data_IF_404250282096
#
_entry.id   IF_404250282096
#
_cell.length_a   1.000
_cell.length_b   1.000
_cell.length_c   1.000
_cell.angle_alpha   90.00
_cell.angle_beta   90.00
_cell.angle_gamma   90.00
#
_symmetry.space_group_name_H-M   'P 1'
#
loop_
_entity.id
_entity.type
_entity.pdbx_description
1 polymer ?
#
# COMPACT_ATOMS: atom_id res chain seq x y z
N UNK A 1 23.85 -17.79 -7.88
CA UNK A 1 23.79 -17.17 -6.91
C UNK A 1 23.05 -15.90 -7.25
N UNK A 2 21.50 -15.43 -6.51
CA UNK A 2 21.21 -14.22 -7.12
C UNK A 2 21.78 -13.16 -7.32
N UNK A 3 21.78 -12.39 -8.38
CA UNK A 3 22.23 -10.72 -8.12
C UNK A 3 22.13 -9.98 -7.17
N UNK A 4 22.95 -9.70 -5.91
CA UNK A 4 23.09 -9.10 -4.74
C UNK A 4 22.92 -7.65 -5.53
N UNK A 5 21.85 -6.61 -5.39
CA UNK A 5 21.62 -5.84 -5.67
C UNK A 5 21.95 -4.93 -4.82
N UNK A 6 23.20 -3.98 -4.78
CA UNK A 6 23.42 -2.73 -4.29
C UNK A 6 22.19 -1.98 -3.64
N UNK A 7 21.64 -1.84 -2.57
CA UNK A 7 20.64 -1.29 -2.27
C UNK A 7 20.96 -0.77 -0.98
N UNK A 8 21.05 1.31 -0.68
CA UNK A 8 21.44 2.13 0.21
C UNK A 8 21.44 1.58 1.34
N UNK A 9 22.05 1.39 2.50
CA UNK A 9 21.93 0.98 4.00
C UNK A 9 20.49 1.94 4.41
N UNK A 10 20.16 3.01 4.31
CA UNK A 10 19.09 3.56 5.16
C UNK A 10 17.72 2.65 3.77
N UNK A 11 17.80 2.53 3.05
CA UNK A 11 16.87 2.28 2.23
C UNK A 11 16.35 0.41 2.99
N UNK A 12 17.25 -0.13 3.40
CA UNK A 12 17.51 -1.50 3.91
C UNK A 12 16.93 -1.46 4.78
N UNK A 13 17.35 -0.34 5.83
CA UNK A 13 16.70 -0.34 7.25
C UNK A 13 15.42 0.67 6.85
N UNK A 14 14.88 1.49 6.39
CA UNK A 14 13.87 2.13 5.93
C UNK A 14 12.99 0.57 5.54
N UNK A 15 13.11 -0.12 4.98
CA UNK A 15 12.45 -1.34 4.57
C UNK A 15 11.86 -2.51 5.69
N UNK A 16 13.05 -2.74 5.99
CA UNK A 16 13.12 -3.96 7.53
C UNK A 16 12.34 -3.41 8.64
N UNK A 17 12.22 -1.81 8.95
CA UNK A 17 11.43 -0.79 10.05
C UNK A 17 9.97 -0.82 9.47
N UNK A 18 9.72 -0.80 7.81
CA UNK A 18 8.15 -0.69 7.41
C UNK A 18 7.83 -2.70 7.68
N UNK A 19 8.65 -3.07 7.37
CA UNK A 19 8.08 -4.71 7.49
C UNK A 19 7.54 -5.28 8.90
N UNK A 20 8.64 -4.79 9.83
CA UNK A 20 7.67 -4.58 10.84
C UNK A 20 6.40 -3.78 11.44
N UNK A 21 6.68 -2.39 11.10
CA UNK A 21 5.79 -1.88 10.92
C UNK A 21 3.78 -2.90 10.91
N UNK A 22 4.11 -3.06 9.80
CA UNK A 22 2.74 -3.38 8.47
C UNK A 22 2.61 -5.02 9.20
N UNK A 23 3.29 -5.56 10.08
CA UNK A 23 3.30 -7.07 10.37
C UNK A 23 2.29 -6.86 11.47
N UNK A 24 2.55 -5.95 12.50
CA UNK A 24 1.73 -5.12 13.64
C UNK A 24 0.39 -4.27 13.12
N UNK A 25 0.26 -3.90 12.01
CA UNK A 25 -1.01 -3.23 11.51
C UNK A 25 -2.46 -3.46 12.08
N UNK A 26 -3.37 -2.97 12.83
CA UNK A 26 -4.40 -3.74 13.25
C UNK A 26 -5.47 -4.16 11.88
N UNK A 27 -5.89 -4.86 11.94
CA UNK A 27 -7.00 -5.86 11.19
C UNK A 27 -8.25 -4.50 10.86
N UNK A 28 -8.21 -3.17 11.51
CA UNK A 28 -8.55 -2.58 10.80
C UNK A 28 -7.84 -1.65 9.40
N UNK A 29 -6.79 -1.67 9.40
CA UNK A 29 -5.99 -1.19 8.29
C UNK A 29 -6.03 -1.88 6.97
N UNK A 30 -6.72 -3.36 7.38
CA UNK A 30 -7.02 -3.84 5.61
C UNK A 30 -8.51 -2.98 4.83
N UNK A 31 -8.73 -1.78 5.49
CA UNK A 31 -10.03 -1.22 4.68
C UNK A 31 -9.75 -0.13 3.55
N UNK A 32 -10.17 -1.00 2.72
CA UNK A 32 -10.04 0.09 1.54
C UNK A 32 -9.67 1.57 1.43
N UNK A 33 -9.09 2.25 0.92
CA UNK A 33 -8.83 3.96 0.96
C UNK A 33 -9.99 4.47 0.64
N UNK A 34 -10.94 4.11 -0.47
CA UNK A 34 -12.40 4.86 -0.39
C UNK A 34 -12.65 4.69 1.30
N UNK A 35 -13.28 3.66 2.02
CA UNK A 35 -13.86 2.99 3.21
C UNK A 35 -13.14 4.76 4.16
N UNK A 36 -12.02 4.65 4.11
CA UNK A 36 -11.12 5.67 4.76
C UNK A 36 -11.39 7.36 4.39
N UNK A 37 -11.44 7.17 3.08
CA UNK A 37 -11.92 8.63 2.88
C UNK A 37 -13.62 9.19 3.00
N UNK A 38 -14.17 8.31 2.36
CA UNK A 38 -15.37 7.95 3.32
C UNK A 38 -15.46 9.02 4.41
N UNK A 39 -14.91 8.32 5.42
CA UNK A 39 -14.84 8.33 7.46
C UNK A 39 -14.59 9.30 7.66
N UNK A 40 -13.01 9.49 6.95
CA UNK A 40 -12.41 11.11 7.36
C UNK A 40 -13.64 12.35 6.91
N UNK A 41 -14.18 11.99 5.53
CA UNK A 41 -15.00 13.09 5.04
C UNK A 41 -15.91 13.59 6.49
N UNK A 42 -16.53 12.37 6.60
CA UNK A 42 -17.63 12.19 7.88
C UNK A 42 -17.02 12.97 9.01
N UNK A 43 -16.10 12.76 9.39
CA UNK A 43 -15.65 12.99 10.68
C UNK A 43 -15.04 14.45 10.29
N UNK A 44 -14.86 14.69 9.28
CA UNK A 44 -14.69 16.55 8.88
C UNK A 44 -15.78 17.38 8.97
N UNK A 45 -17.32 16.27 8.81
CA UNK A 45 -18.52 17.24 8.52
C UNK A 45 -18.60 17.78 7.09
N UNK A 46 -17.98 16.87 5.86
CA UNK A 46 -17.64 17.61 4.54
C UNK A 46 -18.71 17.06 3.84
N UNK A 47 -19.75 17.18 2.52
CA UNK A 47 -20.35 17.03 1.82
C UNK A 47 -19.49 16.63 0.94
N UNK A 48 -19.43 15.29 -0.22
CA UNK A 48 -18.52 14.96 -1.31
C UNK A 48 -18.35 16.72 -1.99
N UNK A 49 -19.03 17.19 -2.07
CA UNK A 49 -19.02 18.87 -2.79
C UNK A 49 -18.15 19.45 -2.06
N UNK A 50 -17.89 19.52 -1.16
CA UNK A 50 -16.92 20.67 0.24
C UNK A 50 -15.41 20.06 -0.39
N UNK A 51 -15.52 18.62 -0.21
CA UNK A 51 -14.02 17.63 -0.69
C UNK A 51 -13.65 18.13 -1.93
N UNK A 52 -15.23 18.15 -3.16
CA UNK A 52 -14.46 17.98 -4.35
C UNK A 52 -13.63 19.53 -4.73
N UNK A 53 -14.54 20.49 -4.11
CA UNK A 53 -14.11 22.10 -4.23
C UNK A 53 -12.61 21.96 -3.74
N UNK A 54 -12.14 21.31 -2.61
CA UNK A 54 -11.37 21.74 -1.82
C UNK A 54 -10.25 21.05 -2.14
N UNK A 55 -10.67 19.82 -3.04
CA UNK A 55 -9.18 18.51 -3.46
C UNK A 55 -9.10 19.40 -5.04
N UNK A 56 -10.22 20.74 -6.11
CA UNK A 56 -10.19 20.70 -6.86
C UNK A 56 -10.15 19.49 -8.02
N UNK A 57 -11.50 19.21 -7.76
CA UNK A 57 -11.81 18.08 -8.55
C UNK A 57 -13.54 18.10 -8.55
N UNK A 58 -14.23 17.09 -9.35
CA UNK A 58 -15.32 17.45 -9.62
C UNK A 58 -16.38 16.45 -8.48
N UNK A 59 -17.54 16.83 -8.20
CA UNK A 59 -18.54 15.82 -6.72
C UNK A 59 -18.63 14.44 -7.65
N UNK A 60 -19.02 14.65 -8.48
CA UNK A 60 -19.04 12.93 -9.28
C UNK A 60 -18.04 12.54 -9.44
N UNK A 61 -16.57 13.06 -9.33
CA UNK A 61 -15.19 12.15 -9.46
C UNK A 61 -15.24 11.90 -7.52
N UNK A 62 -15.28 12.62 -6.74
CA UNK A 62 -15.39 11.80 -5.55
C UNK A 62 -16.43 10.73 -5.17
N UNK A 63 -17.11 10.76 -5.71
CA UNK A 63 -18.48 9.86 -6.01
C UNK A 63 -18.10 8.84 -5.86
N UNK A 64 -17.60 8.36 -7.26
CA UNK A 64 -17.02 7.37 -8.03
C UNK A 64 -16.07 6.64 -6.96
N UNK A 65 -15.43 7.44 -6.45
CA UNK A 65 -13.67 7.31 -5.39
C UNK A 65 -14.68 6.45 -4.15
N UNK A 66 -15.48 7.49 -3.58
CA UNK A 66 -16.13 6.84 -2.38
C UNK A 66 -16.71 5.34 -2.56
N UNK A 67 -17.17 4.78 -4.06
CA UNK A 67 -18.51 4.13 -4.16
C UNK A 67 -16.92 2.66 -4.45
N UNK A 68 -16.00 2.83 -4.44
CA UNK A 68 -14.73 1.99 -4.74
C UNK A 68 -14.78 1.91 -6.27
N UNK A 69 -15.78 2.21 -7.63
CA UNK A 69 -15.79 1.75 -8.42
C UNK A 69 -15.13 2.78 -9.57
N UNK A 70 -14.31 1.28 -10.37
CA UNK A 70 -13.38 1.55 -11.05
C UNK A 70 -11.92 1.88 -10.45
N UNK A 71 -10.70 1.79 -11.30
CA UNK A 71 -9.34 2.31 -10.67
C UNK A 71 -9.12 3.30 -10.54
N UNK A 72 -8.66 3.87 -9.14
CA UNK A 72 -8.30 5.50 -8.56
C UNK A 72 -7.10 5.02 -8.81
N UNK A 73 -6.64 6.29 -9.27
CA UNK A 73 -5.04 7.10 -9.79
C UNK A 73 -4.95 7.32 -8.37
N UNK A 74 -3.60 6.77 -7.45
CA UNK A 74 -2.50 7.00 -6.65
C UNK A 74 -2.48 8.76 -6.14
N UNK A 75 -2.27 9.64 -7.69
CA UNK A 75 -2.59 10.41 -7.29
C UNK A 75 -3.63 11.42 -7.27
N UNK A 76 -4.78 10.91 -7.62
CA UNK A 76 -6.14 11.27 -7.35
C UNK A 76 -6.07 11.03 -5.36
N UNK A 77 -6.00 9.90 -4.98
CA UNK A 77 -6.13 9.48 -3.78
C UNK A 77 -4.94 10.54 -3.50
N UNK A 78 -4.03 10.84 -3.24
CA UNK A 78 -2.94 11.86 -2.70
C UNK A 78 -4.14 12.75 -2.31
N UNK A 79 -4.53 13.74 -3.89
CA UNK A 79 -5.37 15.00 -3.48
C UNK A 79 -5.85 15.07 -2.99
N UNK A 80 -7.29 13.93 -2.84
CA UNK A 80 -8.39 14.30 -1.54
C UNK A 80 -8.11 14.05 -0.39
N UNK A 81 -7.01 13.39 -0.05
CA UNK A 81 -6.38 13.06 1.23
C UNK A 81 -5.91 14.33 1.94
N UNK A 82 -5.14 15.13 0.53
CA UNK A 82 -4.65 16.07 1.39
C UNK A 82 -5.16 17.16 1.88
N UNK A 83 -6.09 17.39 0.79
CA UNK A 83 -7.99 18.14 0.85
C UNK A 83 -8.24 18.03 1.87
N UNK A 84 -8.10 16.90 2.69
CA UNK A 84 -8.29 16.61 4.11
C UNK A 84 -7.16 16.60 6.04
N UNK A 85 -6.14 17.11 4.98
CA UNK A 85 -4.79 17.06 5.99
C UNK A 85 -4.37 15.52 6.50
N UNK A 86 -4.28 14.86 5.04
CA UNK A 86 -4.39 13.59 5.31
C UNK A 86 -2.87 13.30 4.15
N UNK A 87 -1.54 12.38 4.40
CA UNK A 87 -0.66 12.22 4.17
C UNK A 87 -1.34 10.92 3.49
N UNK A 88 -1.21 10.52 2.15
CA UNK A 88 -0.96 9.08 1.53
C UNK A 88 -0.16 8.07 2.02
N UNK A 89 0.09 7.18 2.93
CA UNK A 89 0.98 6.80 3.29
C UNK A 89 1.04 5.03 2.84
N UNK A 90 1.88 4.61 1.51
CA UNK A 90 1.84 3.74 0.73
C UNK A 90 2.86 2.56 1.10
N UNK A 91 2.81 1.51 1.85
CA UNK A 91 3.72 0.73 3.06
C UNK A 91 3.73 -0.59 2.08
N UNK A 92 4.97 -1.61 1.63
CA UNK A 92 4.31 -3.45 1.57
C UNK A 92 4.11 -3.19 2.69
N UNK A 93 3.14 -4.64 2.22
CA UNK A 93 2.75 -5.62 3.59
C UNK A 93 3.30 -6.82 3.42
N UNK A 94 4.06 -7.50 3.57
CA UNK A 94 4.55 -8.66 3.57
C UNK A 94 3.63 -9.59 3.74
N UNK A 95 3.76 -10.71 2.73
CA UNK A 95 2.89 -12.06 3.15
C UNK A 95 3.82 -13.06 3.79
N UNK A 96 5.07 -13.28 3.73
CA UNK A 96 6.25 -13.61 3.78
C UNK A 96 7.39 -12.77 4.00
N UNK A 97 8.18 -13.80 4.88
CA UNK A 97 9.32 -12.36 5.20
C UNK A 97 9.96 -12.76 3.67
N UNK A 98 11.36 -11.77 3.43
CA UNK A 98 11.73 -12.10 2.54
C UNK A 98 13.10 -13.24 2.47
N UNK A 99 13.72 -13.19 3.35
CA UNK A 99 13.93 -14.68 4.11
C UNK A 99 13.25 -16.08 3.76
N UNK A 100 12.12 -16.10 3.44
CA UNK A 100 11.13 -17.08 3.97
C UNK A 100 10.95 -17.50 2.49
N UNK A 101 10.53 -16.29 1.69
CA UNK A 101 10.65 -16.51 0.16
C UNK A 101 11.35 -16.78 -0.59
N UNK A 102 12.96 -16.20 -0.20
CA UNK A 102 13.86 -16.92 -1.02
C UNK A 102 14.10 -18.41 -0.74
N UNK A 103 13.74 -18.76 0.61
CA UNK A 103 14.06 -20.44 1.18
C UNK A 103 13.22 -20.92 0.22
N UNK A 104 11.85 -20.82 0.42
CA UNK A 104 11.17 -21.48 -0.88
C UNK A 104 11.29 -21.71 -1.96
N UNK A 105 11.39 -20.55 -2.77
CA UNK A 105 11.96 -20.45 -4.22
C UNK A 105 13.51 -21.16 -4.22
N UNK A 106 14.32 -21.35 -3.44
CA UNK A 106 15.31 -22.28 -3.56
C UNK A 106 15.07 -23.67 -3.30
N UNK A 107 13.76 -24.04 -2.46
CA UNK A 107 13.40 -25.64 -2.43
C UNK A 107 12.61 -25.78 -4.04
N UNK A 108 11.90 -24.71 -4.75
CA UNK A 108 11.12 -25.37 -5.61
C UNK A 108 11.99 -25.14 -6.99
N UNK A 109 13.26 -24.70 -6.80
CA UNK A 109 14.42 -25.53 -7.91
C UNK A 109 14.35 -26.44 -7.70
N UNK A 110 14.53 -27.46 -9.12
CA UNK A 110 14.81 -28.75 -9.12
C UNK A 110 16.40 -29.37 -8.67
N UNK A 111 16.40 -29.79 -7.66
CA UNK A 111 18.17 -30.22 -7.12
C UNK A 111 18.35 -30.71 -8.01
N UNK A 112 19.39 -30.31 -8.94
CA UNK A 112 20.37 -30.91 -9.99
C UNK A 112 20.53 -32.34 -9.53
N UNK A 113 20.43 -33.24 -10.25
CA UNK A 113 20.27 -34.51 -9.49
C UNK A 113 21.64 -34.99 -9.45
N UNK A 114 22.24 -34.79 -8.27
CA UNK A 114 23.46 -35.46 -7.93
C UNK A 114 24.02 -37.04 -8.00
N UNK A 115 24.59 -37.64 -8.33
CA UNK A 115 24.98 -38.93 -9.06
C UNK A 115 24.23 -39.68 -9.67
N UNK A 116 24.49 -39.27 -11.33
CA UNK A 116 24.21 -40.49 -12.39
C UNK A 116 25.74 -41.33 -12.34
N UNK A 117 25.50 -42.65 -11.76
CA UNK A 117 26.96 -43.34 -11.71
C UNK A 117 27.16 -42.96 -13.65
#
# INVERSE_FOLDING_TARGET
MGKVTKVALPHRQALNATIVYTRRAPEGARQSPAAFLRALRGALRMSQADLARRAGVTQSHVARVESGSGDVQLGTLRKLFDAMFCDLLILPRPRKTPGDALAERDLEKPFGRPWAD
#
